data_IF_455537536364
#
_entry.id   IF_455537536364
#
_cell.length_a   1.000
_cell.length_b   1.000
_cell.length_c   1.000
_cell.angle_alpha   90.00
_cell.angle_beta   90.00
_cell.angle_gamma   90.00
#
_symmetry.space_group_name_H-M   'P 1'
#
loop_
_entity.id
_entity.type
_entity.pdbx_description
1 polymer ?
#
# COMPACT_ATOMS: atom_id res chain seq x y z
N UNK A 1 -16.28 21.37 21.16
CA UNK A 1 -16.29 20.03 20.37
C UNK A 1 -15.02 20.11 19.21
N UNK A 2 -15.45 21.15 18.70
CA UNK A 2 -14.19 21.18 17.36
C UNK A 2 -12.77 20.66 17.47
N UNK A 3 -12.02 21.25 18.53
CA UNK A 3 -10.94 21.34 18.52
C UNK A 3 -10.45 19.44 19.05
N UNK A 4 -10.74 18.73 20.20
CA UNK A 4 -10.93 17.59 20.39
C UNK A 4 -10.72 16.59 19.20
N UNK A 5 -11.90 16.63 18.09
CA UNK A 5 -12.12 16.09 17.02
C UNK A 5 -10.78 16.56 16.08
N UNK A 6 -10.75 17.42 15.99
CA UNK A 6 -9.36 17.83 15.27
C UNK A 6 -8.28 17.59 15.44
N UNK A 7 -8.56 17.06 16.92
CA UNK A 7 -6.93 16.68 17.47
C UNK A 7 -6.95 15.57 16.85
N UNK A 8 -8.20 14.47 17.42
CA UNK A 8 -7.94 13.04 17.00
C UNK A 8 -7.46 12.37 15.74
N UNK A 9 -8.60 13.34 14.83
CA UNK A 9 -8.46 12.96 13.14
C UNK A 9 -7.14 13.28 12.82
N UNK A 10 -6.05 14.29 13.37
CA UNK A 10 -5.05 15.02 13.25
C UNK A 10 -3.61 14.02 13.43
N UNK A 11 -3.82 12.95 14.27
CA UNK A 11 -3.03 12.25 15.42
C UNK A 11 -3.18 10.96 14.52
N UNK A 12 -4.84 10.39 14.67
CA UNK A 12 -4.83 9.16 13.68
C UNK A 12 -4.41 9.45 12.23
N UNK A 13 -4.14 10.30 11.80
CA UNK A 13 -4.40 10.84 10.17
C UNK A 13 -2.72 10.47 9.92
N UNK A 14 -1.87 11.16 10.49
CA UNK A 14 -0.56 10.92 11.27
C UNK A 14 0.57 9.83 11.28
N UNK A 15 -0.36 9.16 12.18
CA UNK A 15 0.16 7.64 12.53
C UNK A 15 -0.35 6.54 11.33
N UNK A 16 -1.31 6.87 10.36
CA UNK A 16 -1.99 6.52 9.84
C UNK A 16 -1.02 6.19 8.64
N UNK A 17 -0.64 7.34 8.10
CA UNK A 17 -0.03 7.75 6.80
C UNK A 17 1.34 7.12 6.55
N UNK A 18 1.81 7.35 8.43
CA UNK A 18 3.59 6.95 8.94
C UNK A 18 3.53 5.64 8.44
N UNK A 19 2.44 4.62 8.84
CA UNK A 19 2.54 2.69 8.67
C UNK A 19 2.16 2.39 7.05
N UNK A 20 1.19 3.14 6.94
CA UNK A 20 0.60 3.38 5.54
C UNK A 20 1.79 3.10 4.32
N UNK A 21 2.29 3.96 4.03
CA UNK A 21 3.14 4.78 3.27
C UNK A 21 4.65 3.43 2.99
N UNK A 22 4.67 3.25 4.22
CA UNK A 22 6.10 2.03 3.86
C UNK A 22 5.61 0.06 3.95
N UNK A 23 3.95 -0.12 4.66
CA UNK A 23 3.67 -0.84 3.77
C UNK A 23 3.27 -1.07 2.07
N UNK A 24 2.67 0.17 1.68
CA UNK A 24 2.48 0.26 0.86
C UNK A 24 3.62 0.16 -0.52
N UNK A 25 5.18 0.56 0.30
CA UNK A 25 6.01 0.02 -0.80
C UNK A 25 6.61 -0.76 -0.81
N UNK A 26 6.51 -1.78 0.25
CA UNK A 26 7.01 -2.97 0.66
C UNK A 26 6.05 -4.29 -0.41
N UNK A 27 4.95 -3.81 0.05
CA UNK A 27 4.08 -5.03 -0.64
C UNK A 27 4.22 -4.94 -2.47
N UNK A 28 4.00 -3.55 -2.33
CA UNK A 28 4.20 -3.25 -4.34
C UNK A 28 5.52 -3.76 -4.90
N UNK A 29 6.76 -3.53 -3.72
CA UNK A 29 7.76 -3.91 -4.41
C UNK A 29 8.03 -5.66 -4.59
N UNK A 30 7.32 -6.30 -3.76
CA UNK A 30 6.94 -7.93 -3.42
C UNK A 30 6.66 -8.64 -4.55
N UNK A 31 5.16 -7.45 -5.48
CA UNK A 31 4.54 -7.69 -6.39
C UNK A 31 5.63 -7.36 -7.78
N UNK A 32 6.24 -6.00 -7.60
CA UNK A 32 7.46 -5.86 -8.48
C UNK A 32 8.49 -6.66 -9.36
N UNK A 33 8.55 -7.35 -7.79
CA UNK A 33 9.50 -9.10 -7.88
C UNK A 33 9.13 -9.95 -8.71
N UNK A 34 7.92 -10.53 -8.26
CA UNK A 34 7.24 -11.06 -8.99
C UNK A 34 6.77 -11.50 -10.30
N UNK A 35 6.72 -10.19 -10.52
CA UNK A 35 6.40 -9.62 -12.12
C UNK A 35 7.85 -9.61 -12.57
N UNK A 36 8.70 -9.61 -12.06
CA UNK A 36 10.43 -9.63 -13.28
C UNK A 36 10.66 -10.79 -13.19
N UNK A 37 9.98 -11.86 -11.87
CA UNK A 37 10.35 -13.24 -12.34
C UNK A 37 9.53 -13.27 -13.68
N UNK A 38 8.24 -13.56 -13.83
CA UNK A 38 7.13 -13.77 -14.70
C UNK A 38 7.87 -13.65 -15.88
N UNK A 39 8.33 -11.82 -16.33
CA UNK A 39 9.06 -11.15 -17.49
C UNK A 39 10.44 -12.46 -17.53
N UNK A 40 11.13 -12.98 -16.86
CA UNK A 40 11.92 -13.77 -17.44
C UNK A 40 11.39 -15.52 -18.01
N UNK A 41 10.24 -15.59 -17.95
CA UNK A 41 9.87 -16.67 -18.42
C UNK A 41 9.06 -16.62 -19.84
N UNK A 42 8.01 -15.21 -19.46
CA UNK A 42 7.72 -14.92 -20.41
C UNK A 42 7.66 -13.46 -20.87
N UNK A 43 8.36 -13.63 -22.36
CA UNK A 43 8.89 -12.23 -23.01
C UNK A 43 7.74 -10.75 -23.31
N UNK A 44 8.00 -10.10 -22.00
CA UNK A 44 6.71 -9.42 -21.82
C UNK A 44 7.33 -7.96 -22.35
N UNK A 45 6.87 -6.71 -22.79
CA UNK A 45 7.01 -5.97 -22.56
C UNK A 45 6.82 -5.07 -21.42
N UNK A 46 7.38 -3.65 -21.78
CA UNK A 46 7.76 -2.71 -20.32
C UNK A 46 6.22 -2.19 -19.92
N UNK A 47 4.85 -2.05 -21.38
CA UNK A 47 3.88 -1.57 -21.40
C UNK A 47 3.08 -2.52 -20.88
N UNK A 48 3.38 -3.80 -20.60
CA UNK A 48 2.78 -5.05 -20.36
C UNK A 48 2.64 -4.88 -18.81
N UNK A 49 4.19 -5.16 -18.94
CA UNK A 49 3.98 -5.02 -17.27
C UNK A 49 3.67 -3.89 -16.13
N UNK A 50 3.38 -2.95 -16.83
CA UNK A 50 2.74 -1.47 -16.66
C UNK A 50 0.79 -2.41 -15.90
N UNK A 51 0.42 -2.56 -16.80
CA UNK A 51 -1.03 -3.40 -17.12
C UNK A 51 -0.77 -3.92 -15.95
N UNK A 52 0.04 -5.39 -16.11
CA UNK A 52 -0.22 -6.32 -15.09
C UNK A 52 0.06 -5.74 -13.52
N UNK A 53 1.07 -5.12 -13.03
CA UNK A 53 0.66 -4.03 -12.41
C UNK A 53 -0.28 -3.11 -11.68
N UNK A 54 -0.85 -2.94 -12.67
CA UNK A 54 -2.27 -2.32 -12.39
C UNK A 54 -3.24 -2.85 -12.45
N UNK A 55 -3.67 -3.88 -12.68
CA UNK A 55 -4.49 -5.43 -12.30
C UNK A 55 -3.71 -5.93 -10.91
N UNK A 56 -2.75 -5.80 -10.29
CA UNK A 56 -2.14 -6.25 -9.07
C UNK A 56 -2.99 -4.83 -8.08
N UNK A 57 -2.79 -3.52 -8.50
CA UNK A 57 -3.20 -2.56 -7.37
C UNK A 57 -4.74 -3.11 -6.26
N UNK A 58 -5.40 -3.58 -6.57
CA UNK A 58 -6.53 -3.78 -5.72
C UNK A 58 -6.29 -4.71 -5.18
N UNK A 59 -5.32 -5.74 -5.12
CA UNK A 59 -5.05 -6.47 -3.97
C UNK A 59 -3.90 -5.90 -3.08
N UNK A 60 -2.54 -5.36 -3.37
CA UNK A 60 -2.28 -4.11 -2.91
C UNK A 60 -2.85 -3.71 -2.00
N UNK A 61 -4.07 -2.62 -2.36
CA UNK A 61 -4.67 -2.16 -1.42
C UNK A 61 -5.49 -2.53 -0.43
N UNK A 62 -5.69 -4.09 -1.03
CA UNK A 62 -6.30 -4.96 0.30
C UNK A 62 -5.60 -5.67 1.29
N UNK A 63 -4.79 -5.45 1.10
CA UNK A 63 -3.51 -6.19 1.73
C UNK A 63 -2.80 -4.51 3.07
N UNK A 64 -2.82 -3.52 2.43
CA UNK A 64 -2.05 -2.74 2.25
C UNK A 64 -2.96 -1.62 3.52
N UNK A 65 -4.35 -1.30 2.97
CA UNK A 65 -5.32 -0.70 4.00
C UNK A 65 -5.81 -1.10 5.17
N UNK A 66 -6.37 -2.35 5.44
CA UNK A 66 -6.61 -2.74 6.73
C UNK A 66 -5.39 -3.28 7.81
N UNK A 67 -4.68 -3.37 7.20
CA UNK A 67 -3.64 -3.10 8.09
C UNK A 67 -2.75 -2.25 8.53
N UNK A 68 -2.43 -1.08 7.88
CA UNK A 68 -1.73 0.25 7.88
C UNK A 68 -3.40 0.60 9.21
N UNK A 69 -4.45 0.34 8.75
CA UNK A 69 -5.81 1.19 9.75
C UNK A 69 -5.44 0.26 10.97
N UNK A 70 -5.51 -0.93 11.40
CA UNK A 70 -5.57 -1.55 12.93
C UNK A 70 -4.25 -1.28 13.09
N UNK A 71 -3.09 -0.83 12.58
CA UNK A 71 -1.81 -0.48 13.27
C UNK A 71 -1.71 0.79 13.87
N UNK A 72 -2.49 1.61 13.08
CA UNK A 72 -2.47 2.87 13.52
C UNK A 72 -3.64 3.73 14.57
N UNK A 73 -4.84 2.68 14.69
CA UNK A 73 -5.69 3.00 15.75
C UNK A 73 -4.79 2.27 17.07
N UNK A 74 -4.42 0.94 16.77
CA UNK A 74 -3.36 0.74 17.97
C UNK A 74 -2.08 1.91 18.88
N UNK A 75 -1.75 2.35 17.98
CA UNK A 75 -0.55 3.80 18.10
C UNK A 75 -1.56 5.34 18.25
N UNK A 76 -1.86 5.26 18.55
CA UNK A 76 -3.23 6.69 18.41
C UNK A 76 -3.68 6.99 19.60
#
# INVERSE_FOLDING_TARGET
MGRTRRYILWTFAKTYLLVFLPFLLVVSLIFVIQLSILSSKVNLSAGELIQLFGYMLPEIFFYTIPLSLIAALANT
#
